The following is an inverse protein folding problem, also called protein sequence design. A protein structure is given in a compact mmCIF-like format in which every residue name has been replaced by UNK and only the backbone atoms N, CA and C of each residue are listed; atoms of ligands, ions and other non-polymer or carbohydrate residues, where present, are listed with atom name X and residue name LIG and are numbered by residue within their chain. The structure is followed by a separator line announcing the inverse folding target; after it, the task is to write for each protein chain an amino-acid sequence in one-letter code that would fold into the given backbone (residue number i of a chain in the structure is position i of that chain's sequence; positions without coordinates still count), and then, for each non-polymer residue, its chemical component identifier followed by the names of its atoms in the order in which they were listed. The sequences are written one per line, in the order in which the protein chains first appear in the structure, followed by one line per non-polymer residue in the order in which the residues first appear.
data_IF_530434426883
#
_entry.id   IF_530434426883
#
_cell.length_a   1.000
_cell.length_b   1.000
_cell.length_c   1.000
_cell.angle_alpha   90.00
_cell.angle_beta   90.00
_cell.angle_gamma   90.00
#
_symmetry.space_group_name_H-M   'P 1'
#
loop_
_entity.id
_entity.type
_entity.pdbx_description
1 polymer ?
#
# COMPACT_ATOMS: atom_id res chain seq x y z
N UNK A 1 -2.26 9.74 1.55
CA UNK A 1 -1.78 10.16 2.58
C UNK A 1 -1.19 8.55 3.45
N UNK A 2 0.41 8.77 3.94
CA UNK A 2 0.94 7.87 4.22
C UNK A 2 0.16 7.26 5.91
N UNK A 3 -0.33 6.39 6.02
CA UNK A 3 -0.74 5.84 6.88
C UNK A 3 0.18 5.33 8.25
N UNK A 4 -0.41 5.86 9.77
CA UNK A 4 0.53 5.49 10.49
C UNK A 4 0.22 5.01 11.76
N UNK A 5 0.67 3.93 12.43
CA UNK A 5 0.72 2.75 13.60
C UNK A 5 -0.69 2.33 13.53
N UNK A 6 -0.96 2.16 12.39
CA UNK A 6 -2.68 1.23 12.50
C UNK A 6 -1.71 -0.33 12.16
N UNK A 7 -2.34 -1.00 13.08
CA UNK A 7 -2.32 -2.29 13.57
C UNK A 7 -3.89 -3.28 12.38
N UNK A 8 -3.48 -4.15 12.47
CA UNK A 8 -4.44 -5.43 12.06
C UNK A 8 -5.51 -5.58 13.11
N UNK A 9 -4.96 -5.46 14.67
CA UNK A 9 -5.96 -5.73 15.09
C UNK A 9 -7.16 -4.21 15.43
N UNK A 10 -6.35 -3.40 15.09
CA UNK A 10 -7.12 -2.01 14.95
C UNK A 10 -8.12 -1.76 13.82
N UNK A 11 -7.71 -2.47 12.89
CA UNK A 11 -8.57 -2.89 12.15
C UNK A 11 -9.70 -3.70 12.03
N UNK A 12 -9.59 -4.97 13.21
CA UNK A 12 -10.47 -6.09 12.97
C UNK A 12 -11.38 -5.35 14.15
N UNK A 13 -11.06 -4.72 15.31
CA UNK A 13 -11.48 -4.00 16.01
C UNK A 13 -13.05 -3.45 16.08
N UNK A 14 -12.38 -2.07 15.07
CA UNK A 14 -13.11 -1.38 15.06
C UNK A 14 -14.27 -1.58 13.36
N UNK A 15 -14.15 -2.42 12.80
CA UNK A 15 -14.54 -2.81 11.54
C UNK A 15 -15.80 -4.52 12.05
N UNK A 16 -14.97 -5.19 13.15
CA UNK A 16 -15.74 -5.79 13.96
C UNK A 16 -16.99 -5.22 14.89
N UNK A 17 -16.64 -4.26 15.09
CA UNK A 17 -18.07 -3.08 15.37
C UNK A 17 -18.80 -2.66 14.84
N UNK A 18 -18.47 -1.89 13.54
CA UNK A 18 -19.33 -1.85 12.62
C UNK A 18 -20.06 -2.42 11.45
N UNK A 19 -19.54 -3.84 11.58
CA UNK A 19 -20.20 -4.74 10.62
C UNK A 19 -21.51 -5.51 11.47
N UNK A 20 -21.61 -4.90 12.69
CA UNK A 20 -22.68 -5.34 13.58
C UNK A 20 -23.95 -4.08 13.53
N UNK A 21 -23.21 -2.90 12.89
CA UNK A 21 -24.23 -1.79 12.46
C UNK A 21 -24.53 -1.64 11.57
N UNK A 22 -26.21 -0.82 11.25
CA UNK A 22 -26.38 -0.59 10.09
C UNK A 22 -26.60 0.89 9.54
N UNK A 23 -25.94 1.06 8.65
CA UNK A 23 -25.93 2.58 8.15
C UNK A 23 -24.45 3.69 8.88
N UNK A 24 -24.97 4.32 9.20
CA UNK A 24 -23.60 5.52 9.45
C UNK A 24 -23.72 5.19 11.27
N UNK A 25 -22.66 5.30 11.71
CA UNK A 25 -22.33 5.33 13.08
C UNK A 25 -21.55 6.79 13.75
N UNK A 26 -22.06 6.89 14.62
CA UNK A 26 -21.34 8.51 15.14
C UNK A 26 -20.60 8.09 16.19
N UNK A 27 -19.55 8.89 16.15
CA UNK A 27 -18.17 8.52 16.23
C UNK A 27 -18.17 8.47 18.05
N UNK A 28 -18.91 9.07 18.57
CA UNK A 28 -18.89 9.67 20.28
C UNK A 28 -19.44 8.00 20.11
N UNK A 29 -20.48 7.12 19.90
CA UNK A 29 -21.20 6.20 19.83
C UNK A 29 -19.69 4.65 19.93
N UNK A 30 -19.22 5.07 19.03
CA UNK A 30 -17.99 4.12 18.84
C UNK A 30 -16.94 3.86 20.15
N UNK A 31 -16.72 5.43 20.36
CA UNK A 31 -15.76 5.57 21.29
C UNK A 31 -16.28 5.39 23.09
N UNK A 32 -17.49 5.43 23.23
CA UNK A 32 -18.09 5.14 24.24
C UNK A 32 -17.83 3.10 24.23
N UNK A 33 -17.99 2.56 23.04
CA UNK A 33 -17.96 0.96 23.19
C UNK A 33 -16.56 0.57 22.93
N UNK A 34 -15.68 1.29 22.36
CA UNK A 34 -14.75 0.71 22.09
C UNK A 34 -13.41 1.47 22.55
N UNK A 35 -13.44 2.40 23.44
CA UNK A 35 -13.10 3.51 24.33
C UNK A 35 -12.15 4.48 23.01
N UNK A 36 -11.45 5.41 23.41
CA UNK A 36 -11.13 6.72 22.27
C UNK A 36 -10.24 6.18 21.11
N UNK A 37 -10.66 6.28 20.43
CA UNK A 37 -10.47 6.06 19.08
C UNK A 37 -8.89 7.53 18.49
N UNK A 38 -8.00 6.47 18.15
CA UNK A 38 -6.96 7.73 17.40
C UNK A 38 -7.52 8.33 15.68
N UNK A 39 -7.71 9.37 16.18
CA UNK A 39 -7.86 10.09 14.37
C UNK A 39 -7.17 9.63 13.33
N UNK A 40 -5.73 9.39 13.49
CA UNK A 40 -4.93 8.95 12.75
C UNK A 40 -5.11 7.61 12.34
N UNK A 41 -5.59 6.55 13.08
CA UNK A 41 -5.84 5.35 12.44
C UNK A 41 -7.26 5.39 11.61
N UNK A 42 -7.97 6.13 12.28
CA UNK A 42 -9.26 6.01 11.47
C UNK A 42 -9.02 6.93 10.03
N UNK A 43 -8.46 8.16 10.00
CA UNK A 43 -7.47 8.32 8.92
C UNK A 43 -6.58 7.19 8.15
N UNK A 44 -6.07 6.62 8.22
CA UNK A 44 -5.66 5.42 7.46
C UNK A 44 -7.03 4.59 7.12
N UNK A 45 -7.60 3.94 8.09
CA UNK A 45 -8.44 3.22 7.37
C UNK A 45 -9.39 3.16 6.74
N UNK A 46 -9.35 4.86 6.70
CA UNK A 46 -10.37 5.10 5.86
C UNK A 46 -9.96 5.78 4.18
N UNK A 47 -8.33 5.76 4.22
CA UNK A 47 -7.18 5.57 3.05
C UNK A 47 -7.40 4.16 2.36
N UNK A 48 -7.35 3.49 3.58
CA UNK A 48 -7.22 2.15 2.54
C UNK A 48 -9.18 1.74 2.60
N UNK A 49 -9.51 2.55 1.80
CA UNK A 49 -11.26 1.96 1.64
C UNK A 49 -11.62 1.44 2.20
N UNK A 50 -11.45 0.89 3.76
CA UNK A 50 -12.15 -0.14 4.45
C UNK A 50 -13.60 0.23 5.47
N UNK A 51 -13.37 2.04 5.40
CA UNK A 51 -14.59 2.71 5.96
C UNK A 51 -14.42 3.65 5.46
N UNK A 52 -15.89 4.47 5.15
CA UNK A 52 -16.14 5.78 4.61
C UNK A 52 -16.44 6.93 6.48
N UNK A 53 -16.11 7.98 6.05
CA UNK A 53 -16.37 9.26 6.57
C UNK A 53 -17.04 10.18 6.60
N UNK A 54 -18.07 10.73 7.55
CA UNK A 54 -18.72 11.83 7.13
C UNK A 54 -18.88 12.48 8.20
N UNK A 55 -17.86 13.21 7.91
CA UNK A 55 -18.23 14.44 9.45
C UNK A 55 -17.39 13.99 10.59
N UNK A 56 -18.23 13.08 11.91
CA UNK A 56 -18.46 12.56 12.41
C UNK A 56 -18.73 11.14 12.76
N UNK A 57 -19.47 10.70 11.45
CA UNK A 57 -19.78 9.36 10.91
C UNK A 57 -18.95 8.67 10.46
N UNK A 58 -19.34 7.27 10.98
CA UNK A 58 -18.41 6.19 10.37
C UNK A 58 -19.40 5.09 9.80
N UNK A 59 -18.77 4.76 9.00
CA UNK A 59 -19.40 3.20 7.94
C UNK A 59 -18.28 2.54 7.20
N UNK A 60 -18.89 1.06 7.60
CA UNK A 60 -17.98 0.44 7.04
C UNK A 60 -18.17 0.17 4.82
N UNK A 61 -17.58 -0.05 4.26
CA UNK A 61 -17.64 -0.10 2.96
C UNK A 61 -17.35 -1.35 2.59
N UNK A 62 -17.89 -1.94 1.21
CA UNK A 62 -17.71 -3.52 0.76
C UNK A 62 -16.53 -3.99 1.36
N UNK A 63 -15.68 -3.30 1.05
CA UNK A 63 -14.06 -3.80 1.35
C UNK A 63 -14.01 -4.18 2.70
N UNK A 64 -14.95 -3.13 3.42
CA UNK A 64 -14.70 -3.29 5.06
C UNK A 64 -15.33 -4.29 5.47
N UNK A 65 -16.41 -4.93 4.81
CA UNK A 65 -17.00 -5.91 4.92
C UNK A 65 -16.83 -7.53 4.61
N UNK A 66 -16.15 -7.16 3.69
CA UNK A 66 -15.04 -8.33 3.26
C UNK A 66 -14.05 -8.88 3.89
N UNK A 67 -13.42 -7.83 4.88
CA UNK A 67 -12.38 -8.06 5.79
C UNK A 67 -13.33 -8.93 6.94
N UNK A 68 -14.33 -8.53 7.61
CA UNK A 68 -14.94 -9.17 8.47
C UNK A 68 -15.25 -10.49 7.62
N UNK A 69 -15.36 -10.93 6.73
CA UNK A 69 -15.18 -12.69 6.07
C UNK A 69 -14.04 -13.16 6.10
N UNK A 70 -13.19 -12.34 5.15
CA UNK A 70 -12.00 -12.77 4.63
C UNK A 70 -11.10 -11.55 5.21
N UNK A 71 -10.44 -11.81 6.09
CA UNK A 71 -9.39 -10.51 6.06
C UNK A 71 -7.98 -10.48 5.36
N UNK A 72 -7.69 -11.49 5.18
CA UNK A 72 -6.59 -11.56 4.16
C UNK A 72 -6.86 -11.22 2.10
N UNK A 73 -8.07 -11.54 1.95
CA UNK A 73 -8.50 -11.00 0.35
C UNK A 73 -8.68 -9.20 0.77
N UNK A 74 -9.70 -8.70 1.80
CA UNK A 74 -9.60 -7.45 1.80
C UNK A 74 -8.39 -6.91 1.92
N UNK A 75 -6.99 -7.13 2.69
CA UNK A 75 -5.83 -7.06 2.86
C UNK A 75 -5.35 -6.98 1.82
N UNK A 76 -5.75 -7.26 0.42
CA UNK A 76 -4.91 -7.66 -0.48
C UNK A 76 -5.24 -6.84 -1.44
N UNK A 77 -6.72 -6.36 -1.67
CA UNK A 77 -7.63 -5.13 -2.02
C UNK A 77 -6.42 -3.81 -1.47
N UNK A 78 -6.15 -3.82 -0.01
CA UNK A 78 -5.70 -2.64 0.09
C UNK A 78 -3.98 -2.41 -0.26
N UNK A 79 -3.64 -3.62 -0.42
CA UNK A 79 -2.30 -3.65 -1.25
C UNK A 79 -2.31 -3.01 -2.29
N UNK A 80 -2.74 -3.06 -3.39
CA UNK A 80 -3.13 -3.27 -4.77
C UNK A 80 -3.83 -1.65 -4.87
N UNK A 81 -4.73 -1.23 -3.76
CA UNK A 81 -5.17 -0.48 -4.40
C UNK A 81 -4.29 1.22 -3.90
N UNK A 82 -3.48 0.99 -2.88
CA UNK A 82 -2.75 2.06 -2.38
C UNK A 82 -1.65 2.41 -3.15
N UNK A 83 -1.66 3.22 -4.00
CA UNK A 83 -0.54 3.07 -5.38
C UNK A 83 1.38 3.10 -4.46
N UNK A 84 1.17 3.40 -3.30
CA UNK A 84 3.04 3.58 -2.60
C UNK A 84 3.03 2.08 -2.17
N UNK A 85 1.95 1.17 -1.99
CA UNK A 85 2.07 0.16 -1.35
C UNK A 85 2.18 -1.00 -2.31
N UNK A 86 1.46 -1.07 -3.70
CA UNK A 86 1.70 -1.59 -5.23
C UNK A 86 3.47 -0.85 -5.01
N UNK A 87 3.66 -0.01 -5.63
CA UNK A 87 4.99 0.36 -6.03
C UNK A 87 5.96 -0.40 -5.36
N UNK A 88 5.62 -0.36 -3.58
CA UNK A 88 6.48 -1.15 -2.80
C UNK A 88 6.84 -2.72 -3.49
N UNK A 89 5.43 -3.53 -3.54
CA UNK A 89 5.36 -4.79 -3.76
C UNK A 89 6.44 -4.71 -5.37
N UNK A 90 6.20 -4.12 -6.40
CA UNK A 90 6.70 -4.31 -7.54
C UNK A 90 8.06 -3.72 -7.33
N UNK A 91 8.87 -3.13 -6.70
CA UNK A 91 10.08 -3.01 -6.28
C UNK A 91 10.87 -4.31 -5.47
N UNK A 92 10.16 -4.90 -5.37
CA UNK A 92 10.35 -5.81 -3.75
C UNK A 92 10.58 -7.28 -5.05
N UNK A 93 9.58 -7.58 -5.85
CA UNK A 93 9.31 -8.27 -7.01
C UNK A 93 10.54 -7.82 -7.81
N UNK A 94 10.53 -6.90 -8.85
CA UNK A 94 11.51 -6.86 -9.47
C UNK A 94 12.82 -6.99 -9.20
N UNK A 95 13.18 -6.51 -7.92
CA UNK A 95 14.02 -6.26 -6.97
C UNK A 95 14.39 -8.15 -6.50
N UNK A 96 13.77 -8.74 -6.83
CA UNK A 96 14.02 -10.11 -5.87
C UNK A 96 14.26 -10.49 -4.66
N UNK A 97 13.95 -9.30 -3.96
CA UNK A 97 14.06 -9.18 -2.68
C UNK A 97 13.49 -10.62 -2.43
N UNK A 98 13.34 -11.13 -0.90
CA UNK A 98 13.08 -11.87 0.11
C UNK A 98 12.72 -10.96 1.16
N UNK A 99 13.66 -10.36 1.56
CA UNK A 99 13.42 -9.45 2.51
C UNK A 99 13.50 -7.92 2.93
N UNK A 100 12.82 -7.08 3.03
CA UNK A 100 13.01 -5.58 3.40
C UNK A 100 13.01 -5.49 4.75
N UNK A 101 13.93 -4.52 5.43
CA UNK A 101 14.10 -3.37 6.49
C UNK A 101 13.09 -2.53 6.30
N UNK A 102 12.35 -1.86 7.22
CA UNK A 102 11.45 -0.56 7.20
C UNK A 102 12.23 0.58 7.18
N UNK A 103 13.56 0.53 7.43
CA UNK A 103 14.34 1.67 6.77
C UNK A 103 14.67 1.88 5.53
N UNK A 104 14.86 0.86 4.86
CA UNK A 104 15.16 0.40 2.95
C UNK A 104 13.87 0.68 2.47
N UNK A 105 12.61 0.32 3.36
CA UNK A 105 11.45 0.49 2.70
C UNK A 105 11.27 2.31 2.34
N UNK A 106 11.12 3.09 3.55
CA UNK A 106 10.97 4.47 4.21
C UNK A 106 12.18 4.65 3.01
N UNK A 107 13.24 4.03 2.89
CA UNK A 107 14.97 5.33 1.65
C UNK A 107 13.79 5.39 0.09
N UNK A 108 12.97 4.20 0.14
CA UNK A 108 12.66 3.69 -1.72
C UNK A 108 11.66 4.98 -1.87
N UNK A 109 10.30 5.03 -0.71
CA UNK A 109 9.47 5.74 -0.67
C UNK A 109 10.10 6.87 -0.85
N UNK A 110 11.47 7.89 0.04
CA UNK A 110 11.75 8.91 -0.05
C UNK A 110 12.68 9.02 -1.43
N UNK A 111 13.21 8.19 -2.23
CA UNK A 111 13.58 8.28 -3.58
C UNK A 111 12.61 8.44 -4.38
N UNK A 112 12.12 7.51 -4.74
CA UNK A 112 11.40 7.06 -5.47
C UNK A 112 9.51 8.05 -5.58
N UNK A 113 9.18 8.24 -4.95
CA UNK A 113 7.60 8.60 -4.31
C UNK A 113 7.99 10.05 -3.59
N UNK A 114 8.90 10.89 -3.58
CA UNK A 114 9.15 12.14 -2.66
C UNK A 114 7.64 13.48 -3.01
N UNK A 115 7.11 13.36 -4.34
CA UNK A 115 6.48 14.29 -5.24
C UNK A 115 4.96 13.92 -4.22
N UNK A 116 4.63 12.70 -4.31
CA UNK A 116 3.48 12.25 -3.47
C UNK A 116 3.61 12.02 -2.07
N UNK A 117 4.42 12.36 -1.67
CA UNK A 117 4.58 11.86 0.24
C UNK A 117 4.60 13.62 0.91
N UNK A 118 4.82 14.84 -0.21
CA UNK A 118 4.82 15.85 0.30
C UNK A 118 5.94 16.60 1.29
N UNK A 119 5.37 16.82 2.06
CA UNK A 119 6.43 17.33 3.41
C UNK A 119 7.20 15.77 4.44
N UNK A 120 6.70 15.23 4.25
CA UNK A 120 6.65 13.69 5.08
C UNK A 120 7.84 13.40 5.04
N UNK A 121 8.57 13.33 6.10
CA UNK A 121 10.56 13.06 6.35
C UNK A 121 10.56 11.81 7.60
N UNK A 122 11.46 11.65 7.34
CA UNK A 122 12.22 10.73 8.89
C UNK A 122 11.43 9.80 9.31
N UNK A 123 10.86 9.80 10.76
CA UNK A 123 9.90 8.90 11.19
C UNK A 123 8.81 8.19 11.16
N UNK A 124 8.21 9.17 10.00
CA UNK A 124 6.79 9.20 9.68
C UNK A 124 6.97 8.01 8.41
N UNK A 125 7.84 8.08 7.60
CA UNK A 125 8.04 6.84 6.66
C UNK A 125 8.65 5.62 7.28
N UNK A 126 9.50 5.77 8.37
CA UNK A 126 9.34 4.82 9.15
C UNK A 126 8.14 3.57 9.72
N UNK A 127 7.60 4.73 10.23
CA UNK A 127 6.22 4.26 10.55
C UNK A 127 5.47 3.99 10.00
N UNK A 128 5.38 4.12 8.31
CA UNK A 128 4.47 4.15 7.57
C UNK A 128 4.48 2.77 7.18
N UNK A 129 6.16 3.04 6.47
CA UNK A 129 6.99 1.36 6.29
C UNK A 129 6.37 0.09 7.33
N UNK A 130 6.66 0.50 8.71
CA UNK A 130 5.69 -0.73 9.58
C UNK A 130 4.86 -0.97 9.57
N UNK A 131 3.51 -0.04 8.93
CA UNK A 131 2.04 0.03 8.68
C UNK A 131 2.08 -1.27 7.59
N UNK A 132 2.83 -0.91 6.77
CA UNK A 132 3.13 -1.40 5.51
C UNK A 132 3.06 -3.15 5.53
N UNK A 133 4.25 -2.91 6.13
CA UNK A 133 4.80 -4.31 6.77
C UNK A 133 3.56 -5.21 7.59
N UNK A 134 2.59 -4.55 8.84
CA UNK A 134 1.60 -4.98 8.94
C UNK A 134 0.86 -5.69 8.29
N UNK A 135 0.38 -4.59 7.43
CA UNK A 135 -0.70 -5.24 6.06
C UNK A 135 -0.25 -6.31 5.37
N UNK A 136 1.03 -6.58 5.04
CA UNK A 136 1.81 -7.71 3.77
C UNK A 136 1.71 -8.75 4.71
N UNK A 137 2.16 -8.99 6.33
CA UNK A 137 1.77 -10.12 7.00
C UNK A 137 0.21 -10.26 7.13
N UNK A 138 -0.70 -9.54 7.65
CA UNK A 138 -2.05 -9.56 7.67
C UNK A 138 -2.58 -10.06 6.19
N UNK A 139 -2.51 -9.88 5.10
CA UNK A 139 -2.53 -10.31 3.94
C UNK A 139 -1.96 -12.14 3.81
N UNK A 140 -1.59 -12.25 4.32
CA UNK A 140 -0.91 -13.58 3.93
C UNK A 140 0.35 -13.30 2.76
N UNK A 141 0.87 -12.31 2.60
CA UNK A 141 1.86 -12.17 1.71
C UNK A 141 3.11 -12.23 2.08
N UNK A 142 3.59 -12.57 3.38
CA UNK A 142 4.65 -12.30 4.23
C UNK A 142 4.44 -12.37 5.88
N UNK A 143 5.60 -12.37 6.18
CA UNK A 143 5.35 -11.89 7.90
C UNK A 143 6.79 -11.01 7.90
N UNK A 144 5.96 -10.17 8.85
CA UNK A 144 6.56 -9.17 9.79
C UNK A 144 6.94 -9.56 11.25
N UNK A 145 8.35 -9.05 11.60
CA UNK A 145 8.95 -9.16 12.68
C UNK A 145 9.42 -7.38 13.34
N UNK A 146 9.13 -7.67 14.27
CA UNK A 146 9.09 -5.89 15.03
C UNK A 146 10.44 -5.89 15.79
N UNK A 147 11.82 -5.47 15.04
CA UNK A 147 12.46 -5.06 15.84
C UNK A 147 13.00 -4.59 17.70
N UNK A 148 13.20 -5.66 18.10
CA UNK A 148 13.65 -5.24 19.55
C UNK A 148 15.19 -4.53 20.04
N UNK A 149 15.47 -3.88 21.04
CA UNK A 149 16.79 -4.23 21.34
C UNK A 149 17.86 -3.58 20.49
N UNK A 150 18.01 -2.77 19.58
CA UNK A 150 18.49 -2.76 18.64
C UNK A 150 18.52 -2.98 17.16
N UNK A 151 17.70 -4.40 17.40
CA UNK A 151 17.26 -5.09 16.26
C UNK A 151 16.26 -4.01 15.17
N UNK A 152 16.71 -4.29 14.00
CA UNK A 152 15.83 -3.56 12.78
C UNK A 152 14.56 -4.59 12.79
N UNK A 153 13.28 -3.68 12.54
CA UNK A 153 12.27 -4.23 12.05
C UNK A 153 12.41 -4.54 10.56
N UNK A 154 11.79 -6.10 10.11
CA UNK A 154 11.61 -6.32 8.94
C UNK A 154 10.45 -6.94 8.55
N UNK A 155 10.28 -6.98 7.00
CA UNK A 155 9.15 -7.65 6.46
C UNK A 155 10.11 -8.85 5.73
N UNK A 156 9.48 -10.01 5.55
CA UNK A 156 9.72 -11.22 4.84
C UNK A 156 8.72 -11.39 3.59
N UNK A 157 9.34 -11.48 2.80
CA UNK A 157 8.06 -11.48 1.18
C UNK A 157 7.95 -13.26 0.73
N UNK A 158 6.83 -13.15 0.86
CA UNK A 158 6.21 -14.80 -0.03
C UNK A 158 6.46 -14.60 -1.25
N UNK A 159 7.28 -14.89 -2.14
CA UNK A 159 7.61 -14.84 -3.68
C UNK A 159 6.33 -15.07 -4.69
N UNK A 160 5.95 -16.31 -4.11
CA UNK A 160 4.98 -16.69 -5.02
C UNK A 160 3.55 -15.48 -4.90
N UNK A 161 3.29 -15.27 -3.78
CA UNK A 161 1.83 -14.54 -3.50
C UNK A 161 2.32 -13.02 -3.61
N UNK A 162 3.65 -12.69 -4.24
CA UNK A 162 3.68 -11.29 -4.21
C UNK A 162 3.86 -11.47 -5.82
N UNK A 163 4.38 -12.38 -6.61
CA UNK A 163 4.04 -12.79 -7.74
C UNK A 163 2.72 -12.49 -8.19
N UNK A 164 1.84 -13.08 -7.81
CA UNK A 164 0.36 -13.12 -7.78
C UNK A 164 -0.37 -12.02 -8.07
N UNK A 165 0.04 -11.24 -7.30
CA UNK A 165 -0.56 -9.92 -6.74
C UNK A 165 0.11 -9.09 -7.94
N UNK A 166 1.27 -9.08 -7.92
CA UNK A 166 1.99 -7.73 -9.18
C UNK A 166 1.66 -8.03 -10.36
N UNK A 167 1.21 -9.39 -10.55
CA UNK A 167 1.52 -9.84 -12.74
C UNK A 167 -0.28 -10.20 -13.30
N UNK A 168 -0.47 -10.04 -11.96
CA UNK A 168 -2.53 -10.41 -11.70
C UNK A 168 -2.69 -12.32 -12.01
N UNK A 169 -1.51 -12.96 -11.83
CA UNK A 169 -2.45 -13.88 -11.88
C UNK A 169 -2.59 -14.53 -10.89
N UNK A 170 -4.01 -14.68 -10.90
CA UNK A 170 -4.33 -15.40 -9.71
C UNK A 170 -3.84 -17.02 -9.65
N UNK A 171 -2.86 -17.16 -8.46
CA UNK A 171 -2.40 -19.20 -8.34
C UNK A 171 -3.81 -19.20 -8.42
N UNK A 172 -3.83 -20.48 -9.13
CA UNK A 172 -5.18 -21.77 -8.03
C UNK A 172 -5.06 -21.65 -6.91
N UNK A 173 -5.83 -21.63 -5.78
CA UNK A 173 -5.81 -21.81 -4.53
C UNK A 173 -5.61 -23.61 -4.87
N UNK A 174 -4.75 -23.71 -4.32
CA UNK A 174 -4.26 -25.40 -3.81
C UNK A 174 -5.58 -25.32 -2.41
N UNK A 175 -6.62 -25.95 -2.92
CA UNK A 175 -7.64 -26.56 -1.50
C UNK A 175 -6.84 -27.93 -1.13
N UNK A 176 -6.00 -27.86 -0.10
CA UNK A 176 -5.56 -28.73 0.57
C UNK A 176 -7.00 -29.50 0.88
N UNK A 177 -7.68 -30.48 -0.11
CA UNK A 177 -8.54 -31.35 0.21
C UNK A 177 -7.48 -32.74 0.27
N UNK A 178 -7.01 -32.34 1.90
CA UNK A 178 -7.19 -33.49 2.43
C UNK A 178 -8.34 -34.43 2.61
N UNK A 179 -7.97 -35.44 1.52
CA UNK A 179 -8.64 -37.05 1.79
C UNK A 179 -8.52 -37.42 3.28
N UNK A 180 -10.05 -37.43 3.68
CA UNK A 180 -10.03 -37.93 5.13
C UNK A 180 -10.12 -39.57 4.45
N UNK A 181 -8.78 -40.50 4.71
CA UNK A 181 -8.87 -41.81 4.14
C UNK A 181 -9.07 -42.39 5.70
N UNK A 182 -10.59 -43.49 6.02
CA UNK A 182 -10.71 -44.41 7.24
C UNK A 182 -9.69 -44.94 7.11
N UNK A 183 -8.75 -44.92 8.37
CA UNK A 183 -8.01 -46.23 8.50
C UNK A 183 -8.94 -47.72 8.13
N UNK A 184 -7.96 -48.80 7.58
CA UNK A 184 -8.05 -50.14 7.71
C UNK A 184 -6.87 -50.72 7.57
N UNK A 185 -6.63 -51.89 8.66
CA UNK A 185 -5.54 -52.49 8.28
C UNK A 185 -4.91 -53.59 8.15
N UNK A 186 -3.91 -53.90 7.10
CA UNK A 186 -2.76 -54.79 7.00
C UNK A 186 -3.81 -56.00 6.30
N UNK A 187 -2.51 -56.49 5.19
CA UNK A 187 -0.94 -56.88 6.08
C UNK A 187 -0.47 -56.99 4.52
N UNK A 188 1.11 -56.99 4.10
CA UNK A 188 2.25 -57.70 3.90
C UNK A 188 2.30 -57.59 2.54
N UNK A 189 3.75 -57.45 2.56
CA UNK A 189 5.13 -58.03 1.28
C UNK A 189 5.28 -58.08 -0.26
N UNK A 190 6.39 -57.85 -0.93
CA UNK A 190 6.88 -57.06 -1.53
C UNK A 190 7.36 -57.55 -2.93
N UNK A 191 7.89 -55.91 -3.72
CA UNK A 191 8.70 -56.74 -4.76
C UNK A 191 8.99 -55.26 -5.51
N UNK A 192 10.33 -55.05 -6.11
CA UNK A 192 10.84 -53.43 -6.39
C UNK A 192 11.06 -54.05 -7.77
N UNK A 193 11.95 -53.62 -8.83
CA UNK A 193 11.95 -52.62 -9.36
C UNK A 193 12.10 -53.09 -10.98
N UNK A 194 12.40 -51.95 -11.73
CA UNK A 194 12.59 -52.20 -13.37
C UNK A 194 12.29 -51.15 -14.41
N UNK A 195 12.79 -50.35 -15.02
CA UNK A 195 13.23 -49.66 -16.21
C UNK A 195 12.46 -48.25 -16.91
N UNK A 196 12.68 -47.00 -16.87
CA UNK A 196 13.56 -46.64 -17.92
C UNK A 196 13.60 -46.40 -18.98
N UNK A 197 14.01 -44.87 -19.08
CA UNK A 197 13.85 -44.38 -20.93
C UNK A 197 12.52 -43.97 -21.28
N UNK A 198 12.65 -42.26 -21.43
CA UNK A 198 13.23 -41.98 -23.28
C UNK A 198 13.16 -40.17 -23.18
N UNK A 199 13.98 -40.15 -23.70
CA UNK A 199 14.28 -38.83 -24.34
C UNK A 199 14.21 -38.22 -25.37
N UNK A 200 13.35 -37.52 -25.51
CA UNK A 200 12.91 -36.57 -26.66
C UNK A 200 13.28 -35.54 -26.96
N UNK A 201 13.95 -35.14 -27.70
CA UNK A 201 15.03 -34.31 -28.53
C UNK A 201 13.97 -33.51 -29.72
N UNK A 202 13.62 -32.77 -29.11
CA UNK A 202 12.76 -31.87 -30.57
C UNK A 202 13.54 -30.38 -30.56
N UNK A 203 13.79 -30.40 -32.13
CA UNK A 203 14.80 -28.90 -32.77
C UNK A 203 13.69 -27.52 -32.88
N UNK A 204 14.28 -26.36 -32.55
CA UNK A 204 13.51 -24.96 -32.53
C UNK A 204 13.54 -24.92 -34.11
N UNK A 205 12.29 -24.59 -34.91
CA UNK A 205 11.63 -23.80 -35.68
C UNK A 205 11.65 -22.28 -35.57
N UNK A 206 12.51 -21.64 -36.59
CA UNK A 206 12.73 -20.54 -36.49
C UNK A 206 11.50 -19.89 -37.22
N UNK A 207 11.04 -18.26 -36.34
CA UNK A 207 9.97 -17.85 -36.16
C UNK A 207 10.68 -16.41 -36.69
N UNK A 208 9.52 -15.52 -37.60
CA UNK A 208 10.13 -14.42 -38.30
C UNK A 208 8.95 -13.24 -37.75
N UNK A 209 9.14 -12.18 -38.34
CA UNK A 209 8.64 -10.81 -38.02
C UNK A 209 8.07 -10.08 -36.85
N UNK A 210 8.43 -8.86 -36.38
CA UNK A 210 7.89 -8.15 -35.42
C UNK A 210 7.33 -7.10 -36.33
N UNK A 211 6.23 -6.92 -35.95
CA UNK A 211 5.79 -5.12 -36.10
C UNK A 211 5.24 -4.53 -34.99
N UNK A 212 6.32 -3.60 -34.39
CA UNK A 212 5.76 -2.50 -33.10
C UNK A 212 4.68 -1.81 -33.34
N UNK A 213 4.31 -1.48 -32.31
CA UNK A 213 3.00 -0.89 -32.09
C UNK A 213 3.42 0.59 -32.03
N UNK A 214 2.19 1.95 -32.54
CA UNK A 214 3.02 3.24 -32.46
C UNK A 214 1.86 3.89 -31.09
N UNK A 215 2.86 4.98 -30.39
CA UNK A 215 2.84 5.63 -29.09
C UNK A 215 2.06 7.04 -30.08
N UNK A 216 0.85 6.87 -29.27
CA UNK A 216 0.45 8.42 -29.40
C UNK A 216 0.54 9.10 -27.83
N UNK A 217 1.39 9.93 -27.38
CA UNK A 217 1.47 10.53 -26.42
C UNK A 217 0.92 11.72 -26.30
N UNK A 218 -0.79 12.08 -25.51
CA UNK A 218 -1.73 12.79 -25.62
C UNK A 218 -1.37 13.83 -24.08
N UNK A 219 -0.85 14.52 -23.84
CA UNK A 219 -0.73 14.99 -22.42
C UNK A 219 -1.56 17.02 -22.85
N UNK A 220 -2.59 16.68 -21.86
CA UNK A 220 -2.75 18.11 -21.59
C UNK A 220 -2.46 18.55 -20.47
N UNK A 221 -2.29 19.93 -20.79
CA UNK A 221 -1.22 20.71 -19.80
C UNK A 221 -2.21 21.15 -18.37
N UNK A 222 -1.98 20.81 -17.84
CA UNK A 222 -2.01 21.01 -16.57
C UNK A 222 -0.97 21.42 -15.67
N UNK A 223 0.06 22.98 -16.37
CA UNK A 223 1.01 22.57 -15.45
C UNK A 223 0.78 23.66 -13.79
N UNK A 224 1.12 22.80 -13.61
CA UNK A 224 1.63 22.76 -11.67
C UNK A 224 2.64 23.76 -11.47
N UNK A 225 3.02 25.02 -10.90
CA UNK A 225 4.33 26.14 -10.72
C UNK A 225 3.64 25.50 -9.34
N UNK A 226 5.14 25.18 -8.44
CA UNK A 226 5.48 25.61 -7.24
C UNK A 226 6.36 25.87 -7.30
N UNK A 227 6.31 27.75 -6.23
CA UNK A 227 7.38 28.25 -6.04
C UNK A 227 7.29 28.94 -4.48
N UNK A 228 9.06 28.80 -4.55
CA UNK A 228 8.90 28.55 -3.20
C UNK A 228 9.84 29.64 -2.62
N UNK A 229 10.10 30.58 -1.61
CA UNK A 229 10.55 32.01 -1.72
C UNK A 229 11.21 31.62 -0.31
N UNK A 230 12.36 32.34 -0.33
CA UNK A 230 13.50 32.24 0.73
C UNK A 230 13.97 33.55 1.08
N UNK A 231 13.19 34.09 2.23
CA UNK A 231 13.25 35.37 2.90
C UNK A 231 14.43 35.23 4.09
N UNK A 232 15.36 36.36 3.75
CA UNK A 232 16.52 36.12 4.64
C UNK A 232 15.38 36.52 6.21
N UNK A 233 16.53 37.02 6.80
CA UNK A 233 15.98 37.02 8.52
C UNK A 233 15.63 38.65 8.46
N UNK A 234 16.39 39.73 8.18
CA UNK A 234 16.49 40.68 8.09
C UNK A 234 15.86 41.51 6.87
N UNK A 235 14.89 40.66 6.29
CA UNK A 235 13.73 41.32 5.32
C UNK A 235 12.53 42.05 6.11
N UNK A 236 12.72 43.39 5.93
CA UNK A 236 11.75 44.15 6.41
C UNK A 236 10.31 44.03 5.79
N UNK A 237 9.39 44.22 6.28
CA UNK A 237 7.84 44.21 5.96
C UNK A 237 7.34 44.62 5.01
N UNK A 238 8.16 45.82 3.96
CA UNK A 238 8.05 46.41 2.73
C UNK A 238 8.77 45.94 1.96
N UNK A 239 9.78 45.07 1.89
CA UNK A 239 10.26 44.34 1.45
C UNK A 239 9.85 43.03 0.58
N UNK A 240 9.27 42.70 1.54
CA UNK A 240 8.01 41.14 1.67
C UNK A 240 6.80 41.31 1.11
N UNK A 241 6.24 42.82 1.27
CA UNK A 241 5.04 42.98 0.48
C UNK A 241 5.32 43.56 -1.02
N UNK A 242 6.29 43.81 -1.17
CA UNK A 242 6.66 44.56 -2.86
C UNK A 242 7.62 43.12 -3.31
N UNK A 243 7.57 42.26 -3.08
CA UNK A 243 8.10 40.87 -3.57
C UNK A 243 6.57 40.35 -4.22
N UNK A 244 5.74 40.14 -3.29
CA UNK A 244 4.38 39.54 -3.78
C UNK A 244 3.33 40.37 -4.22
N UNK A 245 3.57 41.66 -4.43
CA UNK A 245 3.52 43.04 -5.49
C UNK A 245 3.68 42.19 -6.81
N UNK A 246 5.33 42.51 -6.69
CA UNK A 246 6.02 41.61 -7.78
C UNK A 246 5.31 40.68 -8.73
N UNK A 247 5.57 40.03 -7.99
CA UNK A 247 4.97 37.91 -8.58
C UNK A 247 3.47 38.18 -8.80
N UNK A 248 1.98 39.01 -8.06
CA UNK A 248 1.39 38.62 -8.46
C UNK A 248 0.70 39.28 -9.47
N UNK A 249 1.85 40.36 -10.04
CA UNK A 249 2.20 40.60 -11.47
C UNK A 249 1.99 39.69 -12.84
N UNK A 250 2.97 39.20 -12.25
CA UNK A 250 3.46 37.82 -13.50
C UNK A 250 2.65 36.23 -13.66
N UNK A 251 2.14 36.18 -12.44
CA UNK A 251 1.15 34.91 -12.13
C UNK A 251 0.12 35.27 -12.34
N UNK A 252 -0.59 36.15 -12.08
CA UNK A 252 -2.24 36.62 -12.11
C UNK A 252 -2.53 37.71 -13.27
N UNK A 253 -1.63 37.70 -14.47
CA UNK A 253 -2.44 39.04 -15.08
C UNK A 253 -2.78 39.80 -14.69
N UNK A 254 -3.13 39.94 -13.72
CA UNK A 254 -4.19 41.66 -13.25
C UNK A 254 -3.53 42.56 -12.72
N UNK A 255 -3.64 43.48 -13.37
CA UNK A 255 -3.35 45.36 -12.85
C UNK A 255 -4.18 45.02 -11.54
N UNK A 256 -2.52 44.73 -11.24
CA UNK A 256 -3.13 45.64 -9.34
C UNK A 256 -2.99 47.93 -9.75
N UNK A 257 -4.10 47.82 -8.71
CA UNK A 257 -4.29 49.29 -8.91
C UNK A 257 -3.74 50.00 -7.80
N UNK A 258 -2.49 50.61 -7.87
CA UNK A 258 -1.54 51.42 -6.68
C UNK A 258 -2.61 52.24 -5.82
N UNK A 259 -2.97 51.55 -5.29
CA UNK A 259 -3.49 52.39 -3.95
C UNK A 259 -2.44 52.89 -3.26
N UNK A 260 -1.78 53.98 -3.77
CA UNK A 260 -1.12 55.37 -3.33
C UNK A 260 -1.97 56.13 -2.43
N UNK A 261 -1.30 56.28 -1.11
CA UNK A 261 -0.95 57.91 -0.49
C UNK A 261 -2.47 58.48 -0.41
#
# INVERSE_FOLDING_TARGET
MVPVKTSVEDIQKLLGYLGKQIGWVEQSKIEKALGSLDDRKVGAIVEFGLILRDGGNLRATERGQLFNSDPQAALREVLDSVELYRATLEWVHYGSRSEATAAEIGQYWEASHADTLGARQGSTLKDGAVCFGRIVDGAGLGSFTVGRGGKETRVSFAASGVDSLVNGVTAPSATDDAEDEPDSPAPATPEAPTRASSIQTVLPSAEAFAPTPSLSVSTSPSVHVNVEIHIAADATSDTVREIFKNMARYVLDKPIADDGE
#
